data_IF_754077810235
#
_entry.id   IF_754077810235
#
_cell.length_a   1.000
_cell.length_b   1.000
_cell.length_c   1.000
_cell.angle_alpha   90.00
_cell.angle_beta   90.00
_cell.angle_gamma   90.00
#
_symmetry.space_group_name_H-M   'P 1'
#
loop_
_entity.id
_entity.type
_entity.pdbx_description
1 polymer ?
#
# COMPACT_ATOMS: atom_id res chain seq x y z
N UNK A 1 6.92 31.85 -2.22
CA UNK A 1 7.63 30.69 -2.58
C UNK A 1 6.77 29.44 -2.77
N UNK A 2 6.37 28.90 -3.87
CA UNK A 2 5.36 27.93 -4.23
C UNK A 2 6.02 26.85 -3.92
N UNK A 3 6.09 26.24 -3.20
CA UNK A 3 6.17 24.84 -3.60
C UNK A 3 5.30 23.71 -4.39
N UNK A 4 5.16 24.17 -5.00
CA UNK A 4 4.69 22.90 -6.28
C UNK A 4 5.38 21.35 -6.32
N UNK A 5 4.75 20.73 -4.91
CA UNK A 5 4.78 19.23 -5.44
C UNK A 5 6.01 19.14 -4.56
N UNK A 6 5.96 18.42 -3.65
CA UNK A 6 7.51 17.97 -2.99
C UNK A 6 7.61 16.88 -4.08
N UNK A 7 8.93 17.34 -5.01
CA UNK A 7 8.97 16.16 -5.83
C UNK A 7 9.86 14.89 -5.00
N UNK A 8 8.81 13.91 -5.22
CA UNK A 8 9.09 12.15 -5.45
C UNK A 8 10.98 12.11 -5.22
N UNK A 9 11.07 12.18 -3.93
CA UNK A 9 11.92 10.83 -3.79
C UNK A 9 11.31 9.89 -2.66
N UNK A 10 11.46 8.79 -3.83
CA UNK A 10 11.61 7.79 -4.65
C UNK A 10 9.87 7.36 -4.89
N UNK A 11 9.30 7.71 -5.51
CA UNK A 11 7.77 7.47 -7.24
C UNK A 11 8.12 7.91 -8.10
N UNK A 12 9.72 7.82 -8.49
CA UNK A 12 9.52 8.85 -9.74
C UNK A 12 9.27 7.50 -10.98
N UNK A 13 8.53 7.34 -11.93
CA UNK A 13 8.67 6.84 -13.03
C UNK A 13 10.32 7.12 -13.67
N UNK A 14 11.25 5.82 -13.27
CA UNK A 14 12.40 6.27 -13.32
C UNK A 14 12.44 5.63 -14.86
N UNK A 15 12.67 6.44 -16.29
CA UNK A 15 13.46 5.64 -17.42
C UNK A 15 14.51 4.60 -16.55
N UNK A 16 14.33 3.44 -16.26
CA UNK A 16 15.59 2.55 -16.40
C UNK A 16 15.55 1.56 -16.69
N UNK A 17 16.76 0.75 -17.06
CA UNK A 17 16.66 -0.37 -17.76
C UNK A 17 16.42 -1.37 -16.92
N UNK A 18 16.24 -2.60 -17.57
CA UNK A 18 15.92 -3.80 -17.00
C UNK A 18 16.70 -4.08 -15.50
N UNK A 19 15.73 -4.06 -14.65
CA UNK A 19 16.21 -4.88 -12.80
C UNK A 19 15.70 -6.15 -13.07
N UNK A 20 16.04 -6.78 -11.62
CA UNK A 20 15.57 -7.94 -11.45
C UNK A 20 14.60 -8.41 -10.87
N UNK A 21 13.46 -7.07 -10.78
CA UNK A 21 12.34 -7.43 -10.63
C UNK A 21 11.41 -6.33 -11.48
N UNK A 22 12.43 -6.39 -12.51
CA UNK A 22 11.51 -5.43 -13.54
C UNK A 22 11.49 -5.50 -15.23
N UNK A 23 10.85 -6.08 -15.83
CA UNK A 23 10.97 -6.71 -17.42
C UNK A 23 10.70 -5.16 -18.21
N UNK A 24 11.25 -4.60 -19.00
CA UNK A 24 10.96 -3.72 -19.94
C UNK A 24 11.48 -4.16 -21.50
N UNK A 25 10.86 -4.29 -21.85
CA UNK A 25 10.78 -4.46 -23.53
C UNK A 25 10.25 -3.87 -24.91
N UNK A 26 10.19 -2.79 -24.40
CA UNK A 26 10.39 -1.21 -25.45
C UNK A 26 10.95 0.22 -24.33
N UNK A 27 11.66 0.79 -25.59
CA UNK A 27 12.52 1.86 -24.84
C UNK A 27 11.44 2.87 -24.42
N UNK A 28 9.85 2.70 -24.38
CA UNK A 28 8.72 3.35 -23.88
C UNK A 28 8.30 2.99 -22.54
N UNK A 29 8.86 1.88 -22.21
CA UNK A 29 8.66 0.98 -20.53
C UNK A 29 9.31 1.46 -19.71
N UNK A 30 9.32 1.55 -18.92
CA UNK A 30 9.36 2.21 -17.46
C UNK A 30 8.98 1.48 -16.26
N UNK A 31 10.09 1.41 -14.88
CA UNK A 31 10.34 0.63 -13.87
C UNK A 31 9.33 1.46 -12.60
N UNK A 32 8.55 1.26 -12.35
CA UNK A 32 8.18 1.83 -10.98
C UNK A 32 8.96 1.67 -9.79
N UNK A 33 9.50 2.87 -9.24
CA UNK A 33 10.25 2.12 -7.93
C UNK A 33 9.59 2.87 -6.41
N UNK A 34 9.43 1.88 -5.71
CA UNK A 34 9.30 2.53 -4.38
C UNK A 34 10.12 1.90 -3.20
N UNK A 35 9.43 2.20 -1.34
CA UNK A 35 10.25 1.46 -0.40
C UNK A 35 10.55 -0.08 -0.30
N UNK A 36 9.40 -0.67 -1.42
CA UNK A 36 9.21 -2.22 -1.48
C UNK A 36 9.98 -2.51 -2.90
N UNK A 37 11.07 -3.35 -2.94
CA UNK A 37 11.17 -3.75 -4.53
C UNK A 37 10.57 -4.49 -5.31
N UNK A 38 9.35 -5.04 -5.04
CA UNK A 38 8.51 -5.95 -5.53
C UNK A 38 7.35 -4.93 -6.08
N UNK A 39 7.59 -3.85 -6.10
CA UNK A 39 6.47 -2.59 -6.65
C UNK A 39 5.84 -3.25 -8.18
N UNK A 40 6.73 -3.71 -8.83
CA UNK A 40 6.80 -4.10 -10.61
C UNK A 40 6.17 -5.96 -10.54
N UNK A 41 5.61 -6.45 -9.68
CA UNK A 41 5.74 -7.59 -9.67
C UNK A 41 4.56 -7.97 -10.16
N UNK A 42 3.21 -7.41 -9.78
CA UNK A 42 1.65 -7.21 -10.62
C UNK A 42 1.32 -5.86 -10.63
N UNK A 43 0.62 -5.75 -11.46
CA UNK A 43 -0.33 -4.41 -11.42
C UNK A 43 -0.72 -3.79 -10.58
N UNK A 44 -1.38 -4.88 -9.86
CA UNK A 44 -2.38 -4.65 -8.54
C UNK A 44 -1.52 -3.86 -7.02
N UNK A 45 -0.12 -4.57 -7.25
CA UNK A 45 0.87 -4.06 -6.15
C UNK A 45 1.02 -2.42 -6.80
N UNK A 46 1.52 -2.43 -8.24
CA UNK A 46 1.87 -0.91 -8.03
C UNK A 46 0.31 -0.01 -7.99
N UNK A 47 -0.40 -0.21 -8.36
CA UNK A 47 -1.64 0.34 -7.92
C UNK A 47 -1.82 0.69 -6.54
N UNK A 48 -1.89 -0.19 -5.75
CA UNK A 48 -1.80 -0.01 -4.01
C UNK A 48 -1.02 1.08 -3.56
N UNK A 49 0.65 0.71 -4.25
CA UNK A 49 1.68 1.59 -3.94
C UNK A 49 1.24 2.93 -4.42
N UNK A 50 1.05 2.96 -5.46
CA UNK A 50 0.34 4.51 -5.92
C UNK A 50 -0.85 5.13 -5.35
N UNK A 51 -1.47 4.16 -4.35
CA UNK A 51 -2.66 5.07 -3.99
C UNK A 51 -1.88 5.57 -2.89
N UNK A 52 -1.30 4.91 -1.76
CA UNK A 52 -0.46 5.22 -0.83
C UNK A 52 0.33 6.86 -0.61
N UNK A 53 1.19 6.46 -1.94
CA UNK A 53 1.36 7.57 -2.10
C UNK A 53 1.22 9.19 -2.48
N UNK A 54 -0.16 8.87 -3.56
CA UNK A 54 -1.02 9.90 -3.63
C UNK A 54 -1.55 10.20 -2.32
N UNK A 55 -1.57 9.40 -1.65
CA UNK A 55 -2.62 10.09 -0.13
C UNK A 55 -1.48 10.82 0.52
N UNK A 56 -0.29 10.26 0.85
CA UNK A 56 0.85 10.93 1.43
C UNK A 56 1.51 12.27 1.00
N UNK A 57 1.03 12.53 -0.14
CA UNK A 57 1.18 14.01 -1.13
C UNK A 57 0.13 14.79 -0.94
N UNK A 58 -1.66 14.13 -0.81
CA UNK A 58 -2.35 14.73 -0.93
C UNK A 58 -2.53 15.57 1.35
N UNK A 59 -1.91 14.80 1.58
CA UNK A 59 -1.85 15.05 3.10
C UNK A 59 -1.07 15.60 3.52
N UNK A 60 0.50 16.13 2.55
CA UNK A 60 1.28 16.78 2.83
C UNK A 60 1.08 18.31 1.87
N UNK A 61 -0.41 18.33 1.14
CA UNK A 61 -0.40 19.46 0.61
C UNK A 61 -1.66 20.43 1.38
N UNK A 62 -2.26 19.37 2.07
CA UNK A 62 -3.59 20.06 3.46
C UNK A 62 -3.19 20.18 4.45
N UNK A 63 -1.87 19.13 4.80
CA UNK A 63 -1.66 19.72 6.68
C UNK A 63 -1.16 21.12 6.97
N UNK A 64 -0.20 22.08 6.02
CA UNK A 64 0.38 23.10 6.21
C UNK A 64 -0.98 24.35 6.37
N UNK A 65 -1.94 24.22 5.17
CA UNK A 65 -3.10 24.85 5.89
C UNK A 65 -4.04 24.62 7.39
N UNK A 66 -3.85 23.80 8.14
CA UNK A 66 -4.01 23.14 8.82
C UNK A 66 -3.46 23.63 10.61
N UNK A 67 -1.92 23.20 9.98
CA UNK A 67 -1.35 23.75 11.33
C UNK A 67 -0.37 24.26 10.68
N UNK A 68 -0.28 25.61 10.76
CA UNK A 68 1.42 26.35 9.82
C UNK A 68 2.48 26.16 10.41
N UNK A 69 2.87 25.26 11.54
CA UNK A 69 3.90 25.43 12.44
C UNK A 69 4.39 23.89 12.42
N UNK A 70 3.96 23.05 11.80
CA UNK A 70 4.49 22.37 11.98
C UNK A 70 5.66 21.79 10.36
N UNK A 71 6.05 23.04 9.87
CA UNK A 71 7.19 23.06 9.21
C UNK A 71 8.03 21.93 8.62
N UNK A 72 9.25 21.70 10.10
CA UNK A 72 10.27 21.02 10.19
C UNK A 72 9.76 19.08 10.48
N UNK A 73 8.60 19.71 10.71
CA UNK A 73 8.04 17.52 11.05
C UNK A 73 6.99 17.15 9.96
N UNK A 74 6.54 18.22 9.22
CA UNK A 74 5.50 17.82 7.82
C UNK A 74 5.82 16.26 7.41
N UNK A 75 6.70 16.06 6.72
CA UNK A 75 7.33 14.62 6.32
C UNK A 75 6.57 13.78 7.34
N UNK A 76 6.87 13.76 8.34
CA UNK A 76 6.81 12.82 9.54
C UNK A 76 5.27 12.45 10.06
N UNK A 77 4.57 13.43 10.07
CA UNK A 77 3.45 14.31 10.24
C UNK A 77 2.85 13.59 9.42
N UNK A 78 2.77 13.50 7.91
CA UNK A 78 2.20 12.85 6.95
C UNK A 78 2.27 11.35 6.63
N UNK A 79 3.52 11.01 7.08
CA UNK A 79 3.88 9.52 7.51
C UNK A 79 3.33 8.88 8.15
N UNK A 80 3.09 9.62 9.44
CA UNK A 80 1.90 8.77 10.91
C UNK A 80 0.66 8.72 10.36
N UNK A 81 0.25 9.54 9.80
CA UNK A 81 -1.26 9.47 9.57
C UNK A 81 -1.83 8.66 8.24
N UNK A 82 -0.51 8.32 7.40
CA UNK A 82 -0.80 7.29 6.15
C UNK A 82 -1.15 5.99 6.97
N UNK A 83 0.56 5.89 7.93
CA UNK A 83 0.25 4.50 8.37
C UNK A 83 -0.95 4.19 9.41
N UNK A 84 -1.10 5.18 10.05
CA UNK A 84 -2.59 4.87 11.12
C UNK A 84 -3.96 4.84 10.35
N UNK A 85 -3.63 5.07 8.73
CA UNK A 85 -4.63 5.18 7.99
C UNK A 85 -4.74 3.42 8.07
N UNK A 86 -3.26 2.98 7.19
CA UNK A 86 -3.33 1.83 6.70
C UNK A 86 -3.39 1.05 7.96
N UNK A 87 -3.11 0.91 9.20
CA UNK A 87 -3.30 0.33 10.10
C UNK A 87 -4.65 0.08 10.31
N UNK A 88 -5.46 0.89 10.26
CA UNK A 88 -6.84 1.16 10.35
C UNK A 88 -7.69 0.14 9.66
N UNK A 89 -7.40 0.04 8.27
CA UNK A 89 -8.16 -0.68 6.78
C UNK A 89 -7.68 -2.31 7.56
N UNK A 90 -6.14 -2.50 7.95
CA UNK A 90 -5.61 -3.72 8.04
C UNK A 90 -6.30 -4.49 8.98
N UNK A 91 -6.69 -3.83 10.33
CA UNK A 91 -6.85 -4.05 11.46
C UNK A 91 -8.86 -4.48 11.82
N UNK A 92 -9.19 -3.14 11.49
CA UNK A 92 -10.79 -3.00 11.42
C UNK A 92 -11.29 -3.29 10.42
N UNK A 93 -10.75 -3.74 9.34
CA UNK A 93 -11.56 -3.72 7.69
C UNK A 93 -11.15 -5.24 7.41
N UNK A 94 -9.63 -5.63 7.22
CA UNK A 94 -9.72 -6.62 6.50
C UNK A 94 -9.18 -7.86 7.23
N UNK A 95 -8.38 -7.99 8.50
CA UNK A 95 -8.36 -8.76 9.40
C UNK A 95 -9.44 -9.26 9.58
N UNK A 96 -11.11 -8.75 9.96
CA UNK A 96 -11.83 -9.56 10.91
C UNK A 96 -12.82 -10.16 9.52
N UNK A 97 -12.59 -9.79 8.12
CA UNK A 97 -12.53 -10.93 7.20
C UNK A 97 -12.67 -11.86 7.23
N UNK A 98 -10.76 -12.08 7.32
CA UNK A 98 -9.70 -13.46 7.17
C UNK A 98 -9.92 -14.02 7.73
N UNK A 99 -9.90 -13.54 9.42
CA UNK A 99 -9.80 -14.46 10.58
C UNK A 99 -10.94 -15.04 11.59
N UNK A 100 -12.21 -13.84 11.79
CA UNK A 100 -13.55 -13.35 12.14
C UNK A 100 -13.07 -12.55 13.32
N UNK A 101 -14.27 -11.86 13.05
CA UNK A 101 -14.39 -10.50 13.95
C UNK A 101 -14.11 -11.10 15.72
N UNK A 102 -14.86 -12.20 15.90
CA UNK A 102 -14.99 -13.31 17.39
C UNK A 102 -13.76 -13.46 17.88
N UNK A 103 -12.33 -14.06 16.92
CA UNK A 103 -11.68 -14.60 17.03
C UNK A 103 -10.21 -13.29 17.23
N UNK A 104 -10.12 -12.25 16.51
CA UNK A 104 -9.70 -11.10 16.60
C UNK A 104 -9.95 -10.59 17.97
N UNK A 105 -10.99 -10.21 18.26
CA UNK A 105 -11.54 -9.75 19.53
C UNK A 105 -10.94 -10.72 20.78
N UNK A 106 -10.73 -11.56 20.57
CA UNK A 106 -10.63 -12.85 21.85
C UNK A 106 -9.21 -12.93 21.45
N UNK A 107 -8.38 -12.92 20.70
CA UNK A 107 -6.81 -12.45 21.11
C UNK A 107 -6.45 -11.25 21.24
N UNK A 108 -7.17 -10.27 21.15
CA UNK A 108 -6.77 -8.80 21.40
C UNK A 108 -6.03 -8.33 20.25
N UNK A 109 -6.46 -8.18 19.50
CA UNK A 109 -6.02 -7.41 18.32
C UNK A 109 -6.63 -6.71 17.85
N UNK A 110 -7.88 -6.45 18.44
CA UNK A 110 -8.37 -5.44 18.13
C UNK A 110 -9.71 -4.87 19.43
N UNK A 111 -10.09 -3.92 19.68
CA UNK A 111 -10.72 -3.52 21.10
C UNK A 111 -11.47 -3.17 20.90
N UNK A 112 -13.40 -3.13 21.25
CA UNK A 112 -13.66 -2.86 21.15
C UNK A 112 -14.09 -1.11 21.74
N UNK A 113 -14.01 -0.30 20.76
CA UNK A 113 -14.00 0.84 21.00
C UNK A 113 -14.79 2.06 20.81
N UNK A 114 -15.54 2.35 21.78
CA UNK A 114 -16.95 3.33 21.68
C UNK A 114 -16.17 4.73 21.15
N UNK A 115 -17.21 4.83 20.03
CA UNK A 115 -16.45 6.29 19.46
C UNK A 115 -15.87 7.61 20.07
N UNK A 116 -14.69 7.97 19.23
CA UNK A 116 -14.05 9.08 19.54
C UNK A 116 -12.64 8.57 20.25
N UNK A 117 -13.03 7.34 21.24
CA UNK A 117 -11.81 6.96 21.78
C UNK A 117 -10.58 6.64 21.57
N UNK A 118 -9.41 6.41 21.95
CA UNK A 118 -8.49 5.68 21.22
C UNK A 118 -8.06 4.84 22.76
N UNK A 119 -7.42 3.20 22.14
CA UNK A 119 -7.12 1.86 23.37
C UNK A 119 -5.91 2.25 23.54
N UNK A 120 -4.89 2.25 24.56
CA UNK A 120 -3.47 2.45 24.91
C UNK A 120 -3.13 0.67 25.03
N UNK A 121 -3.27 -0.29 23.71
CA UNK A 121 -2.77 -1.78 24.32
C UNK A 121 -1.68 -1.77 23.91
N UNK A 122 -0.70 -0.77 23.82
CA UNK A 122 0.88 -0.55 24.07
C UNK A 122 1.46 -1.35 25.18
N UNK A 123 2.14 -2.62 24.57
CA UNK A 123 2.54 -3.74 25.53
C UNK A 123 4.43 -3.59 25.19
N UNK A 124 5.28 -3.43 26.34
CA UNK A 124 6.43 -3.67 26.65
C UNK A 124 7.22 -5.00 26.48
N UNK A 125 6.06 -6.02 26.75
CA UNK A 125 6.93 -7.34 26.93
C UNK A 125 6.64 -7.91 25.48
N UNK A 126 6.01 -7.28 24.42
CA UNK A 126 5.18 -7.77 23.03
C UNK A 126 6.69 -7.69 22.27
N UNK A 127 6.87 -8.93 21.91
CA UNK A 127 7.82 -9.24 20.57
C UNK A 127 7.56 -8.80 19.37
N UNK A 128 7.60 -7.67 18.73
CA UNK A 128 7.45 -7.14 17.44
C UNK A 128 7.73 -7.71 16.07
N UNK A 129 8.60 -9.08 16.28
CA UNK A 129 9.25 -9.34 14.95
C UNK A 129 7.96 -10.53 14.42
N UNK A 130 8.32 -10.18 12.94
CA UNK A 130 7.54 -11.46 12.45
C UNK A 130 8.25 -12.69 12.04
N UNK A 131 7.06 -13.90 12.66
CA UNK A 131 7.91 -15.01 12.62
C UNK A 131 8.27 -16.07 11.48
N UNK A 132 9.47 -16.52 11.17
CA UNK A 132 9.75 -17.50 9.86
C UNK A 132 8.76 -17.85 9.07
N UNK A 133 7.59 -18.39 10.19
CA UNK A 133 6.40 -19.76 9.79
C UNK A 133 5.34 -18.67 9.11
N UNK A 134 5.28 -17.59 9.36
CA UNK A 134 4.50 -16.03 8.91
C UNK A 134 4.58 -15.94 7.89
N UNK A 135 5.91 -15.51 7.36
CA UNK A 135 6.18 -14.55 6.32
C UNK A 135 6.85 -15.90 5.32
N UNK A 136 7.38 -17.21 5.58
CA UNK A 136 7.31 -18.04 4.52
C UNK A 136 6.22 -19.08 4.25
N UNK A 137 5.57 -19.46 5.34
CA UNK A 137 4.60 -20.07 5.02
C UNK A 137 3.13 -19.65 4.90
N UNK A 138 2.64 -19.08 6.11
CA UNK A 138 1.08 -18.96 6.54
C UNK A 138 0.27 -17.71 5.85
N UNK A 139 1.59 -16.56 5.64
CA UNK A 139 0.88 -15.48 4.85
C UNK A 139 0.71 -15.61 3.07
N UNK A 140 1.82 -17.16 2.58
CA UNK A 140 1.64 -17.06 1.24
C UNK A 140 0.15 -17.86 0.94
N UNK A 141 -0.81 -18.23 1.96
CA UNK A 141 -1.99 -18.46 1.53
C UNK A 141 -2.93 -17.84 0.81
N UNK A 142 -2.61 -16.61 1.01
CA UNK A 142 -3.42 -15.76 -0.53
C UNK A 142 -2.87 -16.01 -1.98
N UNK A 143 -1.64 -16.79 -2.58
CA UNK A 143 -1.44 -17.25 -3.29
C UNK A 143 -2.68 -18.05 -4.46
N UNK A 144 -3.50 -18.81 -3.06
CA UNK A 144 -4.45 -19.59 -3.47
C UNK A 144 -5.93 -18.94 -3.83
N UNK A 145 -5.58 -17.20 -3.38
CA UNK A 145 -6.62 -15.99 -4.17
C UNK A 145 -6.30 -15.20 -4.80
N UNK A 146 -4.99 -15.60 -6.16
CA UNK A 146 -4.67 -14.56 -6.64
C UNK A 146 -5.22 -15.60 -7.97
N UNK A 147 -6.30 -14.42 -8.59
CA UNK A 147 -7.22 -15.15 -10.04
C UNK A 147 -6.13 -14.67 -11.21
N UNK A 148 -6.02 -15.66 -12.33
CA UNK A 148 -4.99 -15.62 -13.47
C UNK A 148 -5.60 -14.85 -14.66
N UNK A 149 -7.00 -13.90 -14.47
CA UNK A 149 -7.61 -12.91 -15.16
C UNK A 149 -7.72 -11.86 -14.61
N UNK A 150 -7.56 -10.70 -15.17
CA UNK A 150 -7.50 -9.56 -14.78
C UNK A 150 -8.54 -8.53 -15.74
N UNK A 151 -9.82 -8.48 -15.59
CA UNK A 151 -10.84 -7.81 -16.08
C UNK A 151 -11.22 -6.09 -16.03
N UNK A 152 -10.54 -5.81 -17.56
CA UNK A 152 -10.67 -4.26 -17.15
C UNK A 152 -12.15 -2.85 -17.41
N UNK A 153 -12.09 -2.27 -16.74
CA UNK A 153 -13.18 -1.90 -15.84
C UNK A 153 -13.79 -0.79 -16.78
N UNK A 154 -14.18 -0.19 -17.68
CA UNK A 154 -14.29 1.27 -18.36
C UNK A 154 -15.29 1.93 -17.53
N UNK A 155 -14.99 3.58 -17.41
CA UNK A 155 -15.89 4.61 -16.63
C UNK A 155 -17.63 4.55 -16.26
N UNK A 156 -18.03 3.68 -16.95
CA UNK A 156 -19.41 3.63 -17.64
C UNK A 156 -19.67 2.36 -16.46
N UNK A 157 -18.85 2.04 -16.00
CA UNK A 157 -18.84 0.57 -15.08
C UNK A 157 -19.00 -0.62 -16.27
N UNK A 158 -18.25 -0.74 -17.71
CA UNK A 158 -18.92 -1.75 -18.70
C UNK A 158 -17.25 -2.48 -18.68
N UNK A 159 -17.44 -3.70 -18.61
CA UNK A 159 -16.01 -4.74 -19.31
C UNK A 159 -15.75 -3.76 -20.58
N UNK A 160 -14.40 -3.79 -20.59
CA UNK A 160 -13.46 -3.08 -21.74
C UNK A 160 -12.73 -4.03 -22.46
N UNK A 161 -12.12 -5.11 -21.52
CA UNK A 161 -11.32 -5.94 -22.21
C UNK A 161 -10.87 -7.07 -20.67
N UNK A 162 -10.22 -7.91 -21.53
CA UNK A 162 -9.48 -8.36 -20.03
C UNK A 162 -8.05 -8.91 -20.21
N UNK A 163 -6.93 -9.04 -19.57
CA UNK A 163 -5.47 -9.79 -19.55
C UNK A 163 -5.63 -10.70 -18.23
N UNK A 164 -4.68 -11.32 -18.79
CA UNK A 164 -3.54 -12.80 -18.24
C UNK A 164 -2.59 -11.74 -17.63
N UNK A 165 -2.74 -12.46 -15.90
CA UNK A 165 -2.22 -12.05 -14.96
C UNK A 165 -0.52 -12.36 -15.41
N UNK A 166 -0.22 -13.90 -16.13
CA UNK A 166 1.13 -14.09 -16.13
C UNK A 166 2.05 -13.03 -17.57
N UNK A 167 0.82 -12.03 -18.60
CA UNK A 167 1.85 -11.63 -19.34
C UNK A 167 2.05 -10.14 -18.76
N UNK A 168 1.56 -10.03 -17.54
CA UNK A 168 1.87 -8.67 -16.66
C UNK A 168 3.12 -8.84 -15.61
N UNK A 169 2.79 -9.90 -15.30
CA UNK A 169 4.32 -10.14 -13.69
C UNK A 169 5.41 -8.94 -14.49
N UNK A 170 5.88 -8.47 -13.52
CA UNK A 170 6.97 -7.47 -13.82
C UNK A 170 7.41 -6.54 -14.86
N UNK A 171 5.84 -6.46 -15.34
CA UNK A 171 5.90 -5.45 -16.23
C UNK A 171 4.78 -4.49 -16.73
N UNK A 172 5.30 -3.56 -15.41
CA UNK A 172 4.39 -2.06 -15.31
C UNK A 172 3.71 -1.43 -16.28
N UNK A 173 4.16 -1.65 -17.25
CA UNK A 173 3.83 -0.39 -18.95
C UNK A 173 2.08 -0.54 -18.95
N UNK A 174 1.36 -1.54 -18.20
CA UNK A 174 0.18 -1.11 -18.11
C UNK A 174 -0.75 -0.33 -16.99
N UNK A 175 0.06 -0.35 -16.00
CA UNK A 175 -0.44 0.75 -14.53
C UNK A 175 -1.04 1.99 -15.12
#
# INVERSE_FOLDING_TARGET
>A
MQWGQVVTHDMSIQAGGAQSNCDVKSTTEVCDRAGDARINQNSGLTIFQTILLRKHNRLADTLPGLNPHYFDELLCQTRLINIAQYQYITYYEWLPLMLSAENILKNRLIYPVQGGRYVNDYDLTVEPHVLNSHASAAFRFFHSQIEGRLDLISEVRGLSGALRLSDLLHRPGIS
#
